data_IF_019725383683
#
_entry.id   IF_019725383683
#
_cell.length_a   1.000
_cell.length_b   1.000
_cell.length_c   1.000
_cell.angle_alpha   90.00
_cell.angle_beta   90.00
_cell.angle_gamma   90.00
#
_symmetry.space_group_name_H-M   'P 1'
#
loop_
_entity.id
_entity.type
_entity.pdbx_description
1 polymer ?
#
# COMPACT_ATOMS: atom_id res chain seq x y z
N UNK A 1 0.32 -28.36 22.19
CA UNK A 1 -0.30 -27.05 21.56
C UNK A 1 1.27 -26.40 21.62
N UNK A 2 0.93 -26.10 20.11
CA UNK A 2 2.45 -25.69 19.59
C UNK A 2 2.43 -23.94 20.11
N UNK A 3 3.92 -23.05 20.27
CA UNK A 3 4.01 -21.84 20.57
C UNK A 3 3.17 -21.11 18.99
N UNK A 4 2.51 -20.20 19.21
CA UNK A 4 1.98 -19.39 18.30
C UNK A 4 2.82 -18.32 17.31
N UNK A 5 3.75 -18.69 17.95
CA UNK A 5 5.06 -17.74 16.89
C UNK A 5 6.23 -18.79 16.69
N UNK A 6 5.49 -20.75 16.56
CA UNK A 6 6.56 -21.64 15.83
C UNK A 6 5.79 -21.62 14.62
N UNK A 7 6.46 -21.13 13.29
CA UNK A 7 5.95 -21.41 12.04
C UNK A 7 6.46 -22.23 11.77
N UNK A 8 5.57 -23.37 11.42
CA UNK A 8 5.28 -24.76 11.23
C UNK A 8 6.37 -25.06 9.51
N UNK A 9 7.09 -26.36 10.00
CA UNK A 9 8.05 -25.93 8.50
C UNK A 9 7.08 -27.11 7.75
N UNK A 10 6.76 -26.81 6.58
CA UNK A 10 6.31 -27.67 5.54
C UNK A 10 7.04 -28.56 4.58
N UNK A 11 8.65 -28.44 4.63
CA UNK A 11 9.24 -29.18 4.35
C UNK A 11 11.01 -28.85 3.88
N UNK A 12 11.74 -29.76 3.58
CA UNK A 12 13.19 -28.81 3.82
C UNK A 12 13.75 -29.33 1.80
N UNK A 13 14.36 -28.21 1.58
CA UNK A 13 14.50 -27.99 0.27
C UNK A 13 16.08 -27.96 0.47
N UNK A 14 16.46 -28.92 0.60
CA UNK A 14 18.12 -28.87 1.19
C UNK A 14 18.35 -28.67 2.16
N UNK A 15 19.62 -27.27 2.59
CA UNK A 15 19.31 -26.61 4.14
C UNK A 15 18.56 -25.66 3.94
N UNK A 16 17.47 -25.67 3.59
CA UNK A 16 16.71 -23.96 3.71
C UNK A 16 15.17 -24.97 4.66
N UNK A 17 14.97 -24.67 5.14
CA UNK A 17 13.60 -24.88 5.60
C UNK A 17 12.80 -24.21 5.04
N UNK A 18 11.83 -24.59 4.34
CA UNK A 18 10.54 -23.67 3.72
C UNK A 18 9.39 -23.84 5.15
N UNK A 19 8.73 -22.48 5.08
CA UNK A 19 8.22 -22.49 6.06
C UNK A 19 6.43 -22.69 5.40
N UNK A 20 5.40 -22.99 6.00
CA UNK A 20 3.98 -22.88 5.48
C UNK A 20 3.16 -21.38 5.24
N UNK A 21 3.79 -20.00 6.00
CA UNK A 21 3.41 -19.53 4.91
C UNK A 21 4.10 -19.09 3.52
N UNK A 22 5.01 -19.30 3.61
CA UNK A 22 5.85 -19.09 2.02
C UNK A 22 5.17 -20.30 0.56
N UNK A 23 4.63 -21.13 0.93
CA UNK A 23 3.75 -22.27 0.24
C UNK A 23 2.62 -21.53 0.17
N UNK A 24 1.53 -20.27 0.93
CA UNK A 24 0.61 -20.35 1.17
C UNK A 24 0.73 -18.79 0.48
N UNK A 25 1.96 -17.96 0.27
CA UNK A 25 2.36 -16.99 -1.10
C UNK A 25 2.69 -17.34 -1.64
N UNK A 26 3.30 -18.38 -2.21
CA UNK A 26 3.52 -19.21 -3.97
C UNK A 26 1.78 -19.16 -4.55
N UNK A 27 1.46 -19.69 -3.76
CA UNK A 27 -0.52 -20.36 -3.85
C UNK A 27 -1.17 -19.04 -4.49
N UNK A 28 -1.24 -18.09 -3.33
CA UNK A 28 -1.73 -16.71 -3.66
C UNK A 28 -0.95 -16.06 -5.23
N UNK A 29 0.33 -16.24 -5.40
CA UNK A 29 1.11 -15.38 -6.37
C UNK A 29 0.09 -16.17 -7.86
N UNK A 30 0.22 -17.56 -7.94
CA UNK A 30 -0.11 -18.68 -8.39
C UNK A 30 -1.28 -18.25 -9.13
N UNK A 31 -2.49 -18.27 -7.98
CA UNK A 31 -3.76 -17.62 -8.03
C UNK A 31 -3.84 -16.44 -8.78
N UNK A 32 -3.34 -15.41 -8.78
CA UNK A 32 -3.65 -13.93 -9.37
C UNK A 32 -2.71 -13.56 -10.65
N UNK A 33 -1.58 -14.64 -10.75
CA UNK A 33 -1.22 -14.56 -11.86
C UNK A 33 -1.72 -15.46 -12.70
N UNK A 34 -2.09 -16.41 -12.53
CA UNK A 34 -3.17 -17.35 -13.43
C UNK A 34 -4.30 -16.98 -13.87
N UNK A 35 -5.00 -16.48 -12.72
CA UNK A 35 -6.48 -15.86 -12.88
C UNK A 35 -6.14 -14.65 -13.63
N UNK A 36 -5.71 -13.74 -13.60
CA UNK A 36 -5.08 -12.34 -14.88
C UNK A 36 -5.21 -12.84 -16.23
N UNK A 37 -4.32 -13.35 -15.89
CA UNK A 37 -3.84 -14.11 -17.01
C UNK A 37 -4.66 -14.56 -17.88
N UNK A 38 -5.92 -15.96 -17.55
CA UNK A 38 -7.09 -16.37 -18.01
C UNK A 38 -8.11 -15.30 -18.41
N UNK A 39 -8.36 -14.32 -17.25
CA UNK A 39 -8.86 -12.94 -17.69
C UNK A 39 -8.75 -12.32 -18.70
N UNK A 40 -7.67 -12.04 -19.49
CA UNK A 40 -6.81 -10.93 -19.99
C UNK A 40 -6.80 -11.40 -21.37
N UNK A 41 -6.69 -13.11 -21.33
CA UNK A 41 -6.09 -13.77 -22.53
C UNK A 41 -7.70 -13.73 -23.41
N UNK A 42 -8.59 -13.35 -23.24
CA UNK A 42 -9.87 -13.05 -24.02
C UNK A 42 -10.29 -11.84 -23.57
N UNK A 43 -9.85 -10.73 -24.09
CA UNK A 43 -10.85 -9.12 -24.24
C UNK A 43 -11.15 -9.24 -25.37
N UNK A 44 -12.55 -9.36 -25.18
CA UNK A 44 -13.68 -8.71 -25.97
C UNK A 44 -14.01 -7.55 -25.96
N UNK A 45 -14.39 -6.76 -27.47
CA UNK A 45 -14.50 -4.76 -27.88
C UNK A 45 -15.98 -5.29 -26.83
N UNK A 46 -16.74 -5.97 -26.86
CA UNK A 46 -17.95 -6.34 -25.77
C UNK A 46 -18.01 -6.75 -24.57
N UNK A 47 -17.39 -5.88 -23.28
CA UNK A 47 -17.04 -6.60 -22.29
C UNK A 47 -18.44 -7.36 -21.52
N UNK A 48 -17.66 -8.90 -21.39
CA UNK A 48 -18.42 -9.58 -20.16
C UNK A 48 -18.26 -8.99 -19.25
N UNK A 49 -19.52 -9.72 -18.15
CA UNK A 49 -19.54 -9.33 -16.64
C UNK A 49 -18.38 -8.92 -15.79
N UNK A 50 -17.37 -10.14 -16.33
CA UNK A 50 -16.37 -10.48 -15.68
C UNK A 50 -15.06 -9.75 -15.86
N UNK A 51 -15.32 -9.10 -17.46
CA UNK A 51 -14.07 -7.62 -17.62
C UNK A 51 -14.62 -6.42 -17.23
N UNK A 52 -15.85 -6.10 -17.38
CA UNK A 52 -16.86 -5.16 -16.48
C UNK A 52 -15.97 -4.79 -15.25
N UNK A 53 -16.29 -5.65 -14.54
CA UNK A 53 -15.58 -5.70 -13.22
C UNK A 53 -14.38 -5.46 -13.04
N UNK A 54 -13.32 -6.29 -13.72
CA UNK A 54 -12.05 -6.06 -14.01
C UNK A 54 -11.99 -4.27 -14.51
N UNK A 55 -12.55 -3.93 -15.46
CA UNK A 55 -12.03 -2.72 -15.77
C UNK A 55 -12.24 -1.45 -15.09
N UNK A 56 -13.76 -1.82 -13.96
CA UNK A 56 -13.98 -1.35 -12.88
C UNK A 56 -12.82 -0.82 -11.57
N UNK A 57 -12.33 -2.17 -11.82
CA UNK A 57 -11.18 -2.13 -10.61
C UNK A 57 -9.94 -1.48 -11.16
N UNK A 58 -9.75 -1.65 -12.20
CA UNK A 58 -8.16 -1.02 -12.84
C UNK A 58 -8.89 0.68 -13.15
N UNK A 59 -9.64 0.86 -13.18
CA UNK A 59 -10.49 2.60 -13.42
C UNK A 59 -9.99 2.93 -11.94
N UNK A 60 -10.45 2.58 -11.34
CA UNK A 60 -10.36 2.99 -9.43
C UNK A 60 -9.61 2.75 -8.78
N UNK A 61 -8.28 2.00 -9.22
CA UNK A 61 -7.06 2.06 -8.93
C UNK A 61 -6.09 3.25 -9.62
N UNK A 62 -6.53 3.50 -10.87
CA UNK A 62 -5.71 5.11 -12.01
C UNK A 62 -6.37 5.88 -11.53
N UNK A 63 -7.70 6.05 -11.05
CA UNK A 63 -8.54 7.06 -10.15
C UNK A 63 -7.73 7.92 -9.05
N UNK A 64 -7.15 6.68 -8.58
CA UNK A 64 -6.64 6.55 -7.10
C UNK A 64 -5.11 7.61 -7.17
N UNK A 65 -4.48 6.31 -8.08
CA UNK A 65 -3.15 6.79 -8.07
C UNK A 65 -3.37 8.60 -8.49
N UNK A 66 -4.16 8.73 -9.84
CA UNK A 66 -4.44 10.96 -10.32
C UNK A 66 -4.56 11.44 -9.13
N UNK A 67 -5.68 11.39 -8.32
CA UNK A 67 -5.93 11.93 -7.18
C UNK A 67 -4.56 12.19 -6.00
N UNK A 68 -3.83 11.04 -5.92
CA UNK A 68 -3.14 10.86 -5.03
C UNK A 68 -1.70 11.36 -5.05
N UNK A 69 -1.21 10.98 -6.49
CA UNK A 69 0.14 11.14 -6.89
C UNK A 69 0.37 12.28 -7.56
N UNK A 70 -1.11 12.99 -8.98
CA UNK A 70 -0.84 13.61 -9.78
C UNK A 70 -0.26 13.49 -10.79
N UNK A 71 0.23 12.26 -10.80
CA UNK A 71 0.52 11.60 -12.00
C UNK A 71 0.04 10.74 -13.04
N UNK A 72 0.80 10.43 -14.23
CA UNK A 72 0.16 9.31 -15.31
C UNK A 72 0.02 8.24 -14.13
N UNK A 73 -1.24 7.39 -14.55
CA UNK A 73 -1.25 6.12 -13.86
C UNK A 73 -0.37 4.94 -14.41
N UNK A 74 -0.03 5.07 -15.73
CA UNK A 74 0.63 4.06 -16.20
C UNK A 74 1.53 3.36 -15.88
N UNK A 75 2.68 4.03 -15.39
CA UNK A 75 3.74 3.42 -14.44
C UNK A 75 3.77 2.95 -13.22
N UNK A 76 2.59 3.08 -12.95
CA UNK A 76 2.74 2.93 -11.26
C UNK A 76 1.41 1.81 -11.04
N UNK A 77 0.27 1.92 -12.06
CA UNK A 77 -0.73 0.64 -11.86
C UNK A 77 -0.48 -0.40 -11.58
N UNK A 78 1.18 -1.37 -12.57
CA UNK A 78 1.30 -2.22 -11.52
C UNK A 78 1.88 -2.42 -10.50
N UNK A 79 2.72 -1.75 -10.40
CA UNK A 79 3.15 -1.90 -9.00
C UNK A 79 2.02 -1.81 -7.76
N UNK A 80 1.26 -0.15 -7.57
CA UNK A 80 0.04 -0.16 -7.00
C UNK A 80 -1.05 -1.35 -6.82
N UNK A 81 -1.31 -1.93 -8.03
CA UNK A 81 -2.58 -2.75 -8.62
C UNK A 81 -2.28 -3.95 -7.87
N UNK A 82 -0.87 -4.75 -8.26
CA UNK A 82 -0.29 -5.78 -7.86
C UNK A 82 -0.58 -5.75 -5.85
N UNK A 83 0.25 -4.95 -5.86
CA UNK A 83 0.35 -4.66 -3.83
C UNK A 83 -0.87 -4.91 -3.24
N UNK A 84 -2.00 -3.75 -3.99
CA UNK A 84 -3.66 -3.70 -3.65
C UNK A 84 -4.36 -4.70 -3.49
N UNK A 85 -4.05 -5.77 -4.42
CA UNK A 85 -4.47 -7.17 -4.39
C UNK A 85 -4.00 -7.90 -3.91
N UNK A 86 -2.49 -8.20 -4.35
CA UNK A 86 -1.76 -9.25 -3.12
C UNK A 86 -2.34 -9.01 -1.75
N UNK A 87 -2.28 -7.93 -1.24
CA UNK A 87 -2.56 -7.20 0.27
C UNK A 87 -3.60 -7.89 0.80
N UNK A 88 -5.15 -7.75 -0.55
CA UNK A 88 -6.02 -7.52 -0.12
C UNK A 88 -6.31 -9.68 -0.07
N UNK A 89 -6.09 -10.39 -0.92
CA UNK A 89 -6.23 -11.43 -1.29
C UNK A 89 -5.33 -12.14 -0.04
N UNK A 90 -4.36 -11.99 0.25
CA UNK A 90 -3.92 -12.56 1.34
C UNK A 90 -4.18 -12.40 2.98
N UNK A 91 -4.84 -10.96 2.98
CA UNK A 91 -5.73 -11.06 4.43
C UNK A 91 -6.95 -11.59 4.06
N UNK A 92 -7.82 -12.21 2.89
CA UNK A 92 -9.00 -12.89 2.73
C UNK A 92 -8.56 -14.57 2.71
N UNK A 93 -7.32 -14.50 3.05
CA UNK A 93 -6.83 -15.81 2.95
C UNK A 93 -7.52 -16.67 4.43
N UNK A 94 -7.45 -15.83 5.02
CA UNK A 94 -7.79 -15.90 6.67
C UNK A 94 -9.42 -16.73 7.12
N UNK A 95 -9.73 -16.45 6.22
CA UNK A 95 -11.19 -17.37 5.67
C UNK A 95 -10.86 -18.87 5.52
N UNK A 96 -10.03 -19.49 4.98
CA UNK A 96 -9.68 -20.33 4.46
C UNK A 96 -9.69 -20.91 6.22
N UNK A 97 -10.46 -22.00 6.84
CA UNK A 97 -10.21 -22.40 7.81
C UNK A 97 -9.21 -23.59 7.99
N UNK A 98 -7.25 -23.45 8.43
CA UNK A 98 -6.48 -24.07 8.62
C UNK A 98 -5.46 -23.41 7.63
N UNK A 99 -5.57 -22.62 7.20
CA UNK A 99 -4.76 -21.53 6.28
C UNK A 99 -4.21 -20.44 6.96
N UNK A 100 -2.72 -20.10 7.63
CA UNK A 100 -2.78 -18.99 7.95
C UNK A 100 -2.28 -18.35 6.78
N UNK A 101 -3.18 -16.97 7.25
CA UNK A 101 -2.38 -15.64 6.42
C UNK A 101 -1.10 -15.18 5.94
N UNK A 102 -0.52 -15.25 5.07
CA UNK A 102 0.95 -14.54 5.03
C UNK A 102 1.32 -13.49 5.74
N UNK A 103 0.14 -12.69 5.69
CA UNK A 103 0.50 -10.93 6.50
C UNK A 103 0.20 -11.38 7.90
N UNK A 104 0.31 -12.33 8.08
CA UNK A 104 0.29 -12.76 10.19
C UNK A 104 1.99 -13.12 10.09
N UNK A 105 2.68 -12.78 9.37
CA UNK A 105 3.73 -13.15 9.41
C UNK A 105 5.13 -12.08 9.04
N UNK A 106 5.72 -11.26 9.86
CA UNK A 106 6.07 -10.21 9.92
C UNK A 106 7.42 -10.29 8.78
N UNK A 107 8.10 -11.28 8.24
CA UNK A 107 8.99 -11.53 7.33
C UNK A 107 8.22 -11.11 5.89
N UNK A 108 6.73 -11.48 5.67
CA UNK A 108 6.24 -11.64 4.70
C UNK A 108 5.63 -9.90 4.49
N UNK A 109 5.19 -9.09 5.63
CA UNK A 109 5.05 -7.70 5.91
C UNK A 109 6.54 -6.84 5.61
N UNK A 110 7.45 -7.28 6.06
CA UNK A 110 8.71 -6.75 5.90
C UNK A 110 9.20 -6.87 4.35
N UNK A 111 8.78 -7.80 3.41
CA UNK A 111 9.22 -7.85 1.87
C UNK A 111 8.33 -7.04 1.36
N UNK A 112 7.24 -7.34 1.55
CA UNK A 112 6.39 -6.18 0.88
C UNK A 112 6.69 -4.44 0.93
N UNK A 113 6.82 -4.11 2.88
CA UNK A 113 7.49 -2.62 2.46
C UNK A 113 8.59 -2.25 2.11
N UNK A 114 9.90 -3.25 2.11
CA UNK A 114 10.93 -3.26 1.34
C UNK A 114 10.89 -3.17 -0.43
N UNK A 115 9.85 -3.58 -0.43
CA UNK A 115 9.21 -3.58 -2.12
C UNK A 115 8.94 -2.29 -2.50
N UNK A 116 7.85 -1.45 -1.73
CA UNK A 116 7.65 0.06 -1.65
C UNK A 116 8.94 0.58 -1.25
N UNK A 117 9.61 0.94 -0.27
CA UNK A 117 11.22 1.39 -0.11
C UNK A 117 12.14 1.57 -0.94
N UNK A 118 12.11 0.04 -1.80
CA UNK A 118 13.14 0.23 -2.79
C UNK A 118 12.26 0.90 -4.47
N UNK A 119 11.09 0.74 -4.54
CA UNK A 119 10.23 1.51 -5.58
C UNK A 119 9.97 3.17 -5.33
N UNK A 120 10.44 3.80 -4.26
CA UNK A 120 10.18 5.39 -4.01
C UNK A 120 12.22 5.60 -4.28
N UNK A 121 12.89 4.48 -3.95
CA UNK A 121 14.07 4.94 -4.36
C UNK A 121 14.28 4.68 -6.07
N UNK A 122 14.09 3.65 -6.58
CA UNK A 122 13.89 3.31 -8.08
C UNK A 122 13.12 4.65 -8.72
N UNK A 123 11.95 4.61 -8.29
CA UNK A 123 11.44 5.79 -9.30
C UNK A 123 11.81 7.28 -8.97
N UNK A 124 12.00 7.38 -7.51
CA UNK A 124 13.07 8.55 -7.31
C UNK A 124 14.28 8.98 -8.43
N UNK A 125 14.82 7.95 -8.41
CA UNK A 125 16.41 7.98 -9.22
C UNK A 125 15.78 8.24 -10.65
N UNK A 126 14.57 7.37 -11.33
CA UNK A 126 14.29 7.67 -12.46
C UNK A 126 13.91 8.90 -13.02
N UNK A 127 13.22 9.57 -11.57
CA UNK A 127 12.32 10.70 -12.26
C UNK A 127 13.76 12.43 -12.33
N UNK A 128 14.67 12.04 -10.84
CA UNK A 128 15.55 12.92 -11.05
C UNK A 128 16.74 12.66 -11.49
N UNK A 129 17.27 11.72 -11.70
CA UNK A 129 18.30 11.11 -11.51
C UNK A 129 19.12 10.55 -10.68
N UNK A 130 20.69 10.20 -10.48
CA UNK A 130 21.02 10.06 -9.28
C UNK A 130 21.59 11.20 -8.30
N UNK A 131 22.22 11.83 -9.16
CA UNK A 131 23.00 13.16 -8.83
C UNK A 131 21.56 13.83 -7.89
N UNK A 132 20.63 14.05 -8.61
CA UNK A 132 19.51 14.86 -8.56
C UNK A 132 18.89 14.32 -6.96
N UNK A 133 18.70 13.28 -6.81
CA UNK A 133 18.33 12.03 -5.83
C UNK A 133 18.86 12.61 -4.48
N UNK A 134 20.20 12.28 -4.70
CA UNK A 134 20.84 12.74 -3.73
C UNK A 134 20.89 14.12 -2.84
N UNK A 135 21.06 14.66 -4.06
CA UNK A 135 21.04 16.38 -3.70
C UNK A 135 19.63 16.39 -2.83
N UNK A 136 18.85 16.50 -3.57
CA UNK A 136 17.68 16.22 -2.61
C UNK A 136 17.19 15.56 -1.17
N UNK A 137 18.27 14.57 -0.36
CA UNK A 137 18.51 14.32 0.48
C UNK A 137 19.25 15.46 1.62
N UNK A 138 20.00 16.28 0.35
CA UNK A 138 21.32 16.91 1.01
C UNK A 138 20.98 17.69 1.23
N UNK A 139 19.85 18.70 0.78
CA UNK A 139 18.83 20.16 0.44
C UNK A 139 18.28 20.48 1.91
N UNK A 140 18.55 21.34 2.60
CA UNK A 140 19.21 22.68 2.25
C UNK A 140 20.52 22.64 3.14
N UNK A 141 20.81 21.13 3.99
CA UNK A 141 21.59 21.40 4.45
C UNK A 141 22.36 19.39 4.83
N UNK A 142 23.65 19.35 4.75
CA UNK A 142 23.84 17.87 5.46
C UNK A 142 23.44 17.04 6.45
N UNK A 143 22.79 18.15 7.37
CA UNK A 143 22.18 17.70 8.93
C UNK A 143 21.32 17.13 8.24
N UNK A 144 20.46 17.42 7.21
CA UNK A 144 19.08 16.56 6.99
C UNK A 144 19.31 15.15 6.34
N UNK A 145 20.05 15.01 5.75
CA UNK A 145 20.53 13.87 5.35
C UNK A 145 20.27 12.36 6.60
N UNK A 146 20.72 12.54 7.66
CA UNK A 146 20.53 11.61 8.79
C UNK A 146 19.03 11.46 8.72
N UNK A 147 18.34 12.57 9.10
CA UNK A 147 16.89 13.16 9.43
C UNK A 147 15.90 12.41 8.22
N UNK A 148 16.34 12.70 6.92
CA UNK A 148 15.54 11.82 5.70
C UNK A 148 15.92 10.80 5.74
N UNK A 149 17.10 10.37 5.96
CA UNK A 149 17.35 8.95 6.46
C UNK A 149 16.12 7.97 7.29
N UNK A 150 16.21 8.65 8.33
CA UNK A 150 15.61 8.07 9.60
C UNK A 150 13.79 8.17 9.31
N UNK A 151 13.45 9.06 8.71
CA UNK A 151 12.14 9.16 8.54
C UNK A 151 11.85 8.23 7.56
N UNK A 152 12.45 8.16 6.19
CA UNK A 152 12.43 6.84 5.19
C UNK A 152 12.35 5.32 5.94
N UNK A 153 13.06 5.24 7.29
CA UNK A 153 13.02 3.77 7.84
C UNK A 153 12.19 3.76 8.66
N UNK A 154 11.69 5.06 8.97
CA UNK A 154 10.42 4.95 10.22
C UNK A 154 9.13 4.64 9.49
N UNK A 155 9.03 4.99 8.01
CA UNK A 155 7.92 5.27 7.33
C UNK A 155 7.98 3.94 6.72
N UNK A 156 8.92 2.83 6.42
CA UNK A 156 8.81 1.59 6.02
C UNK A 156 8.42 0.74 7.43
N UNK A 157 9.20 1.16 8.33
CA UNK A 157 8.74 0.26 9.63
C UNK A 157 7.10 0.12 10.10
N UNK A 158 6.89 1.41 10.21
CA UNK A 158 5.39 1.52 10.16
C UNK A 158 4.66 1.16 9.47
N UNK A 159 4.85 1.02 8.25
CA UNK A 159 3.96 -0.14 7.11
C UNK A 159 4.16 -1.36 7.55
N UNK A 160 4.93 -2.08 7.96
CA UNK A 160 5.29 -3.39 8.67
C UNK A 160 4.06 -3.33 9.66
N UNK A 161 4.57 -2.76 10.68
CA UNK A 161 4.09 -2.72 12.36
C UNK A 161 2.63 -2.62 11.92
N UNK A 162 1.74 -1.78 11.00
CA UNK A 162 0.83 -1.88 10.94
C UNK A 162 0.07 -2.80 10.08
N UNK A 163 0.56 -3.61 8.94
CA UNK A 163 0.15 -4.63 8.49
C UNK A 163 -0.13 -5.73 9.41
N UNK A 164 1.52 -5.99 10.04
CA UNK A 164 0.91 -7.32 10.81
C UNK A 164 0.39 -7.00 12.10
N UNK A 165 0.00 -5.82 12.94
CA UNK A 165 -0.28 -5.65 13.82
C UNK A 165 -2.07 -5.92 13.65
N UNK A 166 -2.62 -5.23 12.93
CA UNK A 166 -4.14 -5.54 11.98
C UNK A 166 -4.27 -7.25 12.29
N UNK A 167 -3.44 -7.72 10.85
CA UNK A 167 -3.82 -9.35 10.84
C UNK A 167 -3.42 -10.04 11.70
N UNK A 168 -2.49 -10.16 12.85
CA UNK A 168 -1.95 -10.90 13.82
C UNK A 168 -3.18 -10.57 15.10
N UNK A 169 -3.23 -9.68 15.30
CA UNK A 169 -4.81 -8.86 16.52
C UNK A 169 -6.45 -9.85 15.79
N UNK A 170 -6.64 -10.03 14.57
CA UNK A 170 -7.27 -10.72 14.15
C UNK A 170 -7.47 -12.01 14.33
N UNK A 171 -6.21 -13.03 13.92
CA UNK A 171 -6.00 -14.23 13.95
C UNK A 171 -6.16 -14.43 15.70
N UNK A 172 -5.51 -13.62 16.43
CA UNK A 172 -5.43 -14.15 18.27
C UNK A 172 -7.17 -14.27 18.69
N UNK A 173 -7.70 -12.91 17.79
CA UNK A 173 -8.90 -12.46 18.90
C UNK A 173 -9.75 -13.96 18.37
N UNK A 174 -9.77 -14.07 16.97
CA UNK A 174 -10.40 -15.24 16.51
C UNK A 174 -10.51 -16.84 16.89
N UNK A 175 -9.13 -16.69 17.49
CA UNK A 175 -8.53 -17.99 17.61
C UNK A 175 -9.11 -18.52 19.01
N UNK A 176 -8.69 -17.08 19.63
CA UNK A 176 -9.29 -17.32 21.34
C UNK A 176 -10.67 -17.66 21.95
N UNK A 177 -11.71 -16.69 20.76
CA UNK A 177 -13.40 -16.68 21.05
C UNK A 177 -13.47 -17.70 20.63
N UNK A 178 -12.95 -18.69 19.50
CA UNK A 178 -13.15 -20.11 18.89
C UNK A 178 -13.40 -20.96 20.01
N UNK A 179 -12.04 -21.01 20.59
CA UNK A 179 -11.64 -22.04 21.94
C UNK A 179 -12.53 -21.59 22.89
N UNK A 180 -13.23 -20.66 23.34
CA UNK A 180 -13.99 -20.21 24.06
C UNK A 180 -15.46 -20.54 23.90
N UNK A 181 -15.94 -19.85 22.67
CA UNK A 181 -17.37 -19.92 22.40
C UNK A 181 -18.02 -20.75 21.57
N UNK A 182 -17.33 -21.60 21.16
CA UNK A 182 -17.48 -22.34 19.73
C UNK A 182 -17.57 -21.85 18.59
N UNK A 183 -18.19 -22.61 17.70
CA UNK A 183 -17.84 -21.96 15.86
C UNK A 183 -18.36 -20.73 15.70
N UNK A 184 -20.01 -20.31 16.41
CA UNK A 184 -20.98 -19.47 16.05
C UNK A 184 -21.00 -18.45 16.35
N UNK A 185 -19.72 -17.60 17.74
CA UNK A 185 -19.64 -16.54 17.70
C UNK A 185 -18.21 -15.75 16.95
N UNK A 186 -17.66 -16.55 16.70
CA UNK A 186 -16.77 -16.23 15.73
C UNK A 186 -16.71 -15.50 14.64
N UNK A 187 -18.28 -15.83 13.85
CA UNK A 187 -18.22 -15.63 12.65
C UNK A 187 -18.61 -14.10 12.46
N UNK A 188 -19.29 -13.07 12.94
CA UNK A 188 -18.99 -12.18 13.16
C UNK A 188 -17.49 -10.65 12.97
N UNK A 189 -17.00 -11.78 14.01
CA UNK A 189 -15.93 -11.24 13.67
C UNK A 189 -14.72 -11.71 12.69
N UNK A 190 -14.93 -12.94 12.16
CA UNK A 190 -14.15 -13.04 10.76
C UNK A 190 -14.79 -11.54 9.93
N UNK A 191 -16.18 -11.45 9.70
CA UNK A 191 -16.58 -10.48 9.17
C UNK A 191 -15.83 -9.36 8.99
N UNK A 192 -15.53 -9.02 10.34
CA UNK A 192 -15.18 -7.69 10.79
C UNK A 192 -13.85 -7.89 10.41
N UNK A 193 -12.67 -9.01 10.42
CA UNK A 193 -11.53 -9.10 9.86
C UNK A 193 -11.27 -8.81 8.88
N UNK A 194 -12.10 -9.70 8.06
CA UNK A 194 -12.61 -9.25 6.28
C UNK A 194 -12.44 -7.78 6.32
N UNK A 195 -13.50 -7.43 6.80
CA UNK A 195 -13.63 -5.49 6.19
C UNK A 195 -12.34 -4.89 6.61
N UNK A 196 -11.50 -4.77 8.18
CA UNK A 196 -9.91 -4.62 8.70
C UNK A 196 -9.14 -4.54 7.70
N UNK A 197 -9.24 -5.68 7.30
CA UNK A 197 -8.18 -6.16 6.13
C UNK A 197 -8.43 -5.84 4.69
N UNK A 198 -9.55 -5.79 4.55
CA UNK A 198 -9.69 -4.82 2.94
C UNK A 198 -9.26 -3.47 3.25
N UNK A 199 -9.79 -2.74 3.65
CA UNK A 199 -9.31 -1.09 4.13
C UNK A 199 -7.98 -0.99 4.56
N UNK A 200 -7.06 -2.20 5.75
CA UNK A 200 -5.96 -2.07 5.76
C UNK A 200 -4.92 -2.32 3.94
N UNK A 201 -5.65 -3.36 3.03
CA UNK A 201 -4.82 -3.36 1.94
C UNK A 201 -5.16 -2.01 0.98
N UNK A 202 -6.05 -1.07 1.20
CA UNK A 202 -5.97 -0.11 0.41
C UNK A 202 -5.54 1.12 1.37
N UNK A 203 -4.87 1.24 2.41
CA UNK A 203 -4.64 2.05 3.24
C UNK A 203 -2.99 1.93 2.96
N UNK A 204 -2.73 0.68 3.12
CA UNK A 204 -1.08 0.67 2.93
C UNK A 204 -0.94 1.18 0.88
N UNK A 205 -1.89 0.35 0.24
CA UNK A 205 -1.07 1.21 -1.22
C UNK A 205 -1.55 2.81 -1.13
N UNK A 206 -2.48 3.26 -0.56
CA UNK A 206 -2.41 5.02 -0.34
C UNK A 206 -1.11 5.20 0.22
N UNK A 207 -0.41 4.59 0.97
CA UNK A 207 0.75 4.77 1.85
C UNK A 207 1.86 5.02 0.90
N UNK A 208 1.71 3.68 0.15
CA UNK A 208 2.83 3.29 -1.08
C UNK A 208 2.95 4.20 -1.64
N UNK A 209 1.39 4.76 -2.83
CA UNK A 209 1.34 5.99 -3.35
C UNK A 209 1.90 7.56 -2.98
N UNK A 210 1.91 7.84 -1.75
CA UNK A 210 2.44 8.70 -1.40
C UNK A 210 3.72 8.64 -0.89
N UNK A 211 4.29 7.85 -0.20
CA UNK A 211 5.51 7.99 -0.50
C UNK A 211 6.65 7.71 -1.65
N UNK A 212 6.12 7.33 -2.33
CA UNK A 212 6.65 7.10 -4.12
C UNK A 212 6.49 8.63 -4.68
N UNK A 213 5.29 9.26 -4.45
CA UNK A 213 4.96 10.50 -4.88
C UNK A 213 6.22 11.58 -4.30
N UNK A 214 6.70 11.60 -3.01
CA UNK A 214 7.26 12.22 -1.92
C UNK A 214 8.52 12.04 -2.82
N UNK A 215 9.03 10.98 -3.16
CA UNK A 215 10.23 10.17 -3.57
C UNK A 215 10.18 10.83 -5.24
N UNK A 216 9.29 11.51 -6.02
CA UNK A 216 9.51 11.65 -7.12
C UNK A 216 9.46 13.41 -6.74
N UNK A 217 9.02 14.52 -5.84
CA UNK A 217 8.77 15.48 -6.17
C UNK A 217 10.54 15.97 -5.70
N UNK A 218 11.02 15.21 -4.57
CA UNK A 218 12.04 15.91 -3.59
C UNK A 218 11.44 17.33 -3.28
N UNK A 219 12.13 16.98 -1.58
CA UNK A 219 11.47 18.39 -1.18
C UNK A 219 11.56 19.73 -1.22
N UNK A 220 10.74 20.25 -2.48
CA UNK A 220 10.84 21.64 -2.80
C UNK A 220 9.29 22.01 -2.70
N UNK A 221 8.20 20.84 -2.53
CA UNK A 221 7.03 21.50 -3.13
C UNK A 221 6.88 22.36 -1.24
N UNK A 222 6.87 23.13 -1.04
CA UNK A 222 6.26 24.35 -0.47
C UNK A 222 4.77 24.21 -1.09
N UNK A 223 3.95 23.87 -0.10
CA UNK A 223 2.09 24.42 -0.50
C UNK A 223 2.24 25.56 -0.54
N UNK A 224 1.30 26.02 -1.98
CA UNK A 224 1.43 27.23 -2.65
C UNK A 224 0.41 28.45 -1.39
N UNK A 225 1.00 29.02 -0.74
CA UNK A 225 0.87 30.29 0.19
C UNK A 225 -0.26 30.55 0.00
N UNK A 226 -1.29 30.20 0.42
CA UNK A 226 -2.86 30.78 0.46
C UNK A 226 -2.48 32.75 0.29
N UNK A 227 -2.65 33.18 -1.27
CA UNK A 227 -2.86 34.40 -1.60
C UNK A 227 -3.79 35.11 -0.63
N UNK A 228 -3.33 35.91 0.27
CA UNK A 228 -4.31 36.48 1.01
C UNK A 228 -3.94 37.91 -0.34
N UNK A 229 -5.10 37.91 -0.79
CA UNK A 229 -5.50 39.28 -1.73
C UNK A 229 -5.55 40.41 -0.69
N UNK A 230 -4.95 41.24 -0.95
CA UNK A 230 -5.40 42.71 0.00
C UNK A 230 -6.13 43.20 -1.01
N UNK A 231 -6.91 43.19 -0.86
CA UNK A 231 -8.13 44.56 -1.30
C UNK A 231 -7.56 45.70 -1.22
N UNK A 232 -6.36 46.19 -1.80
CA UNK A 232 -6.54 47.74 -1.44
C UNK A 232 -7.73 48.47 -2.05
N UNK A 233 -8.57 48.95 -1.53
CA UNK A 233 -9.44 50.25 -1.22
C UNK A 233 -8.50 51.40 -1.75
N UNK A 234 -8.56 51.56 -2.95
CA UNK A 234 -8.45 52.76 -3.62
C UNK A 234 -9.57 53.48 -3.89
N UNK A 235 -10.34 54.51 -3.00
CA UNK A 235 -11.18 55.51 -2.52
C UNK A 235 -11.13 56.67 -3.92
N UNK A 236 -11.61 56.67 -4.46
CA UNK A 236 -11.76 57.99 -5.48
C UNK A 236 -12.44 59.16 -4.99
N UNK A 237 -11.03 60.43 -4.43
CA UNK A 237 -11.52 61.50 -4.41
C UNK A 237 -12.06 62.22 -5.36
N UNK A 238 -13.38 62.91 -5.00
CA UNK A 238 -14.34 63.86 -5.69
C UNK A 238 -13.51 64.96 -5.71
N UNK A 239 -12.78 65.72 -7.13
CA UNK A 239 -13.00 67.17 -6.88
C UNK A 239 -13.54 67.32 -7.96
N UNK A 240 -14.62 68.71 -7.66
CA UNK A 240 -15.79 69.38 -8.23
C UNK A 240 -14.67 70.10 -8.51
N UNK A 241 -14.74 71.00 -9.87
CA UNK A 241 -15.04 72.38 -10.16
C UNK A 241 -15.99 72.71 -10.81
N UNK A 242 -16.62 74.00 -10.95
CA UNK A 242 -17.66 74.46 -11.38
C UNK A 242 -16.79 75.19 -12.71
N UNK A 243 -17.71 75.57 -13.85
CA UNK A 243 -17.98 76.49 -14.53
C UNK A 243 -18.99 75.97 -15.51
#
# INVERSE_FOLDING_TARGET
MGSPLETPIAFHLGPVPIATPVLVTWGIMILLAGGSWMLTRRLELMPGRMQAVLELVVEAIDSQIRETMRVEPARFRALIGTLLVFILTANWSSLVPGVEPPTAHIETDAALAAIVAVSVIVFGIRAQGLRGYLKTFAEPSLVMVPLNLVEQITRTFSLVIRLFGNVMSGVFVIGIVLSLAGLLVPIPLMALDLLTGAVQAYIFAVLAMVFIASGLEGEGGSPPASGHTSTSSSSPTSSGTAS
#
